data_IF_491354955360
#
_entry.id   IF_491354955360
#
_cell.length_a   1.000
_cell.length_b   1.000
_cell.length_c   1.000
_cell.angle_alpha   90.00
_cell.angle_beta   90.00
_cell.angle_gamma   90.00
#
_symmetry.space_group_name_H-M   'P 1'
#
loop_
_entity.id
_entity.type
_entity.pdbx_description
1 polymer ?
#
# COMPACT_ATOMS: atom_id res chain seq x y z
N UNK A 1 14.68 -6.33 20.86
CA UNK A 1 13.52 -6.58 20.24
C UNK A 1 13.02 -5.33 20.08
N UNK A 2 13.01 -4.40 18.49
CA UNK A 2 12.68 -3.17 18.30
C UNK A 2 11.14 -3.19 18.42
N UNK A 3 10.86 -2.36 19.23
CA UNK A 3 9.45 -2.05 19.72
C UNK A 3 8.78 -1.02 18.42
N UNK A 4 8.37 -1.27 17.25
CA UNK A 4 7.69 -0.07 16.85
C UNK A 4 6.55 0.99 17.24
N UNK A 5 6.89 2.07 17.74
CA UNK A 5 5.68 2.69 18.47
C UNK A 5 4.63 2.87 17.26
N UNK A 6 3.14 2.32 17.27
CA UNK A 6 1.87 2.77 16.74
C UNK A 6 1.24 2.92 17.74
N UNK A 7 0.68 3.82 16.57
CA UNK A 7 -1.06 4.74 17.40
C UNK A 7 -1.84 4.02 17.14
N UNK A 8 -3.21 3.87 17.42
CA UNK A 8 -4.30 3.37 17.02
C UNK A 8 -5.05 4.25 16.39
N UNK A 9 -5.75 3.29 15.04
CA UNK A 9 -6.20 4.01 14.24
C UNK A 9 -7.28 4.54 14.50
N UNK A 10 -7.73 6.28 14.69
CA UNK A 10 -8.84 6.66 14.85
C UNK A 10 -9.37 7.44 14.07
N UNK A 11 -9.23 6.50 12.45
CA UNK A 11 -10.00 7.10 11.17
C UNK A 11 -11.79 6.57 11.33
N UNK A 12 -12.41 6.80 10.29
CA UNK A 12 -13.50 6.06 9.85
C UNK A 12 -13.06 3.87 9.73
N UNK A 13 -14.15 3.55 10.15
CA UNK A 13 -14.14 1.58 10.30
C UNK A 13 -15.34 1.31 9.25
N UNK A 14 -15.99 2.47 8.52
CA UNK A 14 -17.02 2.37 7.76
C UNK A 14 -16.88 3.01 6.59
N UNK A 15 -17.10 2.21 5.41
CA UNK A 15 -16.86 3.19 4.14
C UNK A 15 -18.33 2.85 2.82
N UNK A 16 -18.58 3.92 2.61
CA UNK A 16 -19.92 3.59 1.31
C UNK A 16 -19.54 4.31 0.52
N UNK A 17 -19.74 3.98 -0.74
CA UNK A 17 -19.74 4.19 -1.98
C UNK A 17 -21.38 4.99 -3.11
N UNK A 18 -22.54 4.41 -1.95
CA UNK A 18 -23.55 4.84 -2.52
C UNK A 18 -23.55 5.90 -3.02
N UNK A 19 -23.63 7.17 -2.98
CA UNK A 19 -23.12 8.50 -3.05
C UNK A 19 -23.21 8.86 -4.41
N UNK A 20 -22.08 7.90 -4.85
CA UNK A 20 -21.63 8.02 -6.41
C UNK A 20 -21.63 6.44 -6.96
N UNK A 21 -22.92 5.46 -6.65
CA UNK A 21 -22.79 4.08 -7.58
C UNK A 21 -23.20 4.21 -8.55
N UNK A 22 -23.81 5.28 -9.10
CA UNK A 22 -24.26 5.71 -10.67
C UNK A 22 -22.61 5.36 -11.08
N UNK A 23 -21.68 6.34 -10.62
CA UNK A 23 -20.76 6.49 -11.55
C UNK A 23 -19.20 5.82 -11.63
N UNK A 24 -19.72 4.68 -10.63
CA UNK A 24 -18.81 3.14 -10.45
C UNK A 24 -18.56 2.72 -11.62
N UNK A 25 -17.02 2.55 -11.96
CA UNK A 25 -17.45 1.40 -13.05
C UNK A 25 -15.54 0.32 -12.69
N UNK A 26 -16.05 -0.69 -13.22
CA UNK A 26 -14.74 -1.97 -13.40
C UNK A 26 -14.66 -1.72 -13.96
N UNK A 27 -13.29 -1.25 -14.69
CA UNK A 27 -12.50 -1.38 -15.89
C UNK A 27 -11.49 -2.48 -15.84
N UNK A 28 -11.73 -3.13 -17.14
CA UNK A 28 -10.84 -4.21 -17.76
C UNK A 28 -9.12 -3.94 -17.43
N UNK A 29 -8.16 -5.04 -17.01
CA UNK A 29 -6.74 -5.04 -16.73
C UNK A 29 -5.77 -4.01 -17.83
N UNK A 30 -5.37 -2.96 -17.58
CA UNK A 30 -4.71 -1.76 -18.22
C UNK A 30 -5.57 -0.80 -19.34
N UNK A 31 -7.02 -1.14 -19.27
CA UNK A 31 -7.61 -0.12 -20.03
C UNK A 31 -7.94 1.39 -19.41
N UNK A 32 -7.02 1.99 -17.90
CA UNK A 32 -6.82 3.03 -17.47
C UNK A 32 -5.51 3.30 -18.36
N UNK A 33 -5.03 3.31 -18.97
CA UNK A 33 -4.09 3.57 -19.88
C UNK A 33 -4.27 4.37 -21.40
N UNK A 34 -5.54 3.98 -21.91
CA UNK A 34 -6.26 4.40 -23.15
C UNK A 34 -7.24 5.54 -22.74
N UNK A 35 -7.24 5.95 -21.34
CA UNK A 35 -8.00 7.18 -20.90
C UNK A 35 -7.25 8.49 -20.83
N UNK A 36 -8.07 9.83 -21.23
CA UNK A 36 -7.33 11.22 -20.86
C UNK A 36 -7.78 11.03 -19.72
N UNK A 37 -6.40 12.10 -19.08
CA UNK A 37 -6.20 12.62 -17.81
C UNK A 37 -6.45 14.16 -17.89
N UNK A 38 -6.42 15.24 -16.71
CA UNK A 38 -6.46 16.00 -16.06
C UNK A 38 -5.62 16.88 -16.85
N UNK A 39 -5.23 18.00 -16.80
CA UNK A 39 -3.95 18.68 -17.35
C UNK A 39 -4.15 20.14 -16.53
N UNK A 40 -2.72 20.35 -16.28
CA UNK A 40 -2.81 21.76 -15.59
C UNK A 40 -3.67 23.12 -16.43
N UNK A 41 -4.09 24.11 -15.40
CA UNK A 41 -4.53 24.92 -15.86
C UNK A 41 -6.42 24.48 -15.90
N UNK A 42 -7.15 23.37 -15.51
CA UNK A 42 -8.53 22.76 -15.75
C UNK A 42 -9.11 23.86 -14.80
N UNK A 43 -8.80 24.43 -13.82
CA UNK A 43 -9.78 25.45 -13.25
C UNK A 43 -9.76 26.96 -13.56
N UNK A 44 -8.64 27.21 -14.08
CA UNK A 44 -8.72 28.72 -14.92
C UNK A 44 -9.91 28.26 -16.60
N UNK A 45 -9.86 27.07 -16.99
CA UNK A 45 -10.45 26.83 -17.68
C UNK A 45 -12.28 26.10 -17.08
N UNK A 46 -12.34 25.80 -16.28
CA UNK A 46 -13.87 25.68 -15.80
C UNK A 46 -14.34 27.27 -14.93
N UNK A 47 -13.58 28.15 -14.62
CA UNK A 47 -13.76 29.48 -14.06
C UNK A 47 -14.09 30.20 -15.20
N UNK A 48 -13.55 30.60 -16.47
CA UNK A 48 -13.77 30.88 -18.11
C UNK A 48 -15.23 30.16 -18.56
N UNK A 49 -15.11 28.96 -18.24
CA UNK A 49 -16.30 27.93 -19.17
C UNK A 49 -17.75 28.65 -17.94
N UNK A 50 -17.54 28.76 -16.79
CA UNK A 50 -18.46 29.51 -16.21
C UNK A 50 -19.41 30.61 -15.94
N UNK A 51 -18.25 31.30 -16.59
CA UNK A 51 -18.72 32.59 -16.92
C UNK A 51 -19.56 33.03 -18.68
N UNK A 52 -18.35 32.48 -19.25
CA UNK A 52 -18.65 32.56 -20.55
C UNK A 52 -19.69 31.97 -21.52
N UNK A 53 -20.19 30.42 -20.89
CA UNK A 53 -21.08 29.90 -21.30
C UNK A 53 -22.30 30.49 -21.35
N UNK A 54 -22.81 30.92 -20.06
CA UNK A 54 -24.16 31.28 -19.68
C UNK A 54 -24.71 32.39 -20.38
N UNK A 55 -23.42 33.17 -20.77
CA UNK A 55 -23.45 34.74 -21.57
C UNK A 55 -22.98 34.38 -23.08
N UNK A 56 -22.75 33.86 -23.94
CA UNK A 56 -22.10 33.75 -24.99
C UNK A 56 -22.74 32.31 -25.79
N UNK A 57 -23.30 31.22 -24.60
CA UNK A 57 -23.27 29.74 -24.83
C UNK A 57 -24.00 29.11 -26.25
N UNK A 58 -25.37 29.84 -26.61
CA UNK A 58 -26.28 30.06 -27.65
C UNK A 58 -25.90 30.35 -28.77
N UNK A 59 -24.93 31.60 -28.75
CA UNK A 59 -24.32 32.44 -30.18
C UNK A 59 -23.06 31.22 -30.17
N UNK A 60 -22.36 30.74 -29.56
CA UNK A 60 -21.22 29.77 -29.77
C UNK A 60 -21.95 28.44 -30.37
N UNK A 61 -22.69 28.07 -30.78
CA UNK A 61 -23.90 27.20 -30.79
C UNK A 61 -23.62 25.58 -29.74
N UNK A 62 -22.79 25.84 -28.41
CA UNK A 62 -23.00 25.15 -27.54
C UNK A 62 -24.20 24.87 -26.33
N UNK A 63 -24.52 23.41 -27.07
CA UNK A 63 -25.55 22.81 -26.49
C UNK A 63 -25.45 22.56 -24.64
N UNK A 64 -26.50 23.28 -24.27
CA UNK A 64 -26.83 23.70 -22.68
C UNK A 64 -26.58 22.39 -22.48
N UNK A 65 -27.13 20.63 -22.61
CA UNK A 65 -27.13 19.82 -22.13
C UNK A 65 -25.40 19.52 -22.30
N UNK A 66 -24.67 19.79 -23.26
CA UNK A 66 -22.89 19.54 -22.94
C UNK A 66 -22.29 20.14 -21.74
N UNK A 67 -22.64 21.15 -21.78
CA UNK A 67 -22.48 21.86 -20.61
C UNK A 67 -22.65 21.25 -19.25
N UNK A 68 -24.35 21.07 -19.13
CA UNK A 68 -24.83 20.59 -18.03
C UNK A 68 -24.15 19.15 -17.85
N UNK A 69 -23.94 18.23 -18.49
CA UNK A 69 -22.75 16.77 -18.71
C UNK A 69 -21.16 17.17 -17.76
N UNK A 70 -20.96 18.68 -18.60
CA UNK A 70 -19.58 18.57 -17.76
C UNK A 70 -19.56 18.98 -16.41
N UNK A 71 -20.54 19.94 -15.93
CA UNK A 71 -20.76 20.09 -14.32
C UNK A 71 -20.84 18.67 -13.70
N UNK A 72 -21.88 17.83 -13.71
CA UNK A 72 -22.19 16.84 -13.88
C UNK A 72 -21.16 16.12 -13.72
N UNK A 73 -20.69 15.83 -14.65
CA UNK A 73 -19.23 15.18 -14.76
C UNK A 73 -17.61 15.27 -13.57
N UNK A 74 -17.63 16.97 -13.68
CA UNK A 74 -16.90 17.40 -12.62
C UNK A 74 -17.41 17.12 -11.19
N UNK A 75 -18.47 17.29 -10.66
CA UNK A 75 -19.24 17.21 -9.54
C UNK A 75 -19.16 15.59 -9.02
N UNK A 76 -19.03 14.30 -9.57
CA UNK A 76 -19.00 13.26 -10.14
C UNK A 76 -17.15 12.73 -9.87
N UNK A 77 -16.45 13.05 -10.43
CA UNK A 77 -14.82 13.28 -10.04
C UNK A 77 -14.48 13.99 -8.87
N UNK A 78 -15.29 15.14 -8.17
CA UNK A 78 -14.64 15.69 -7.42
C UNK A 78 -15.23 14.84 -5.87
N UNK A 79 -16.67 14.10 -6.16
CA UNK A 79 -16.66 13.21 -5.23
C UNK A 79 -16.07 11.67 -4.73
N UNK A 80 -15.56 10.90 -6.10
CA UNK A 80 -14.77 10.13 -6.42
C UNK A 80 -13.31 10.14 -5.88
N UNK A 81 -12.64 11.32 -6.17
CA UNK A 81 -11.48 11.69 -5.42
C UNK A 81 -11.57 11.45 -3.55
N UNK A 82 -12.41 12.29 -3.24
CA UNK A 82 -12.91 12.71 -2.05
C UNK A 82 -12.69 10.94 -1.20
N UNK A 83 -13.63 9.95 -1.93
CA UNK A 83 -13.51 8.73 -1.42
C UNK A 83 -12.10 8.18 -1.60
N UNK A 84 -11.34 8.37 -2.92
CA UNK A 84 -10.21 7.65 -3.46
C UNK A 84 -9.05 7.98 -2.02
N UNK A 85 -9.01 9.27 -1.50
CA UNK A 85 -8.13 9.55 -0.19
C UNK A 85 -8.33 8.86 0.76
N UNK A 86 -9.85 8.43 1.40
CA UNK A 86 -10.23 7.93 2.53
C UNK A 86 -10.01 6.30 2.48
N UNK A 87 -10.21 5.61 1.42
CA UNK A 87 -9.87 4.42 0.63
C UNK A 87 -8.14 4.10 0.91
N UNK A 88 -7.41 4.39 0.17
CA UNK A 88 -5.68 4.73 0.33
C UNK A 88 -6.09 4.69 1.62
N UNK A 89 -6.18 5.74 2.39
CA UNK A 89 -5.51 5.51 4.16
C UNK A 89 -6.26 4.36 4.62
N UNK A 90 -7.20 3.68 4.65
CA UNK A 90 -7.98 2.43 4.91
C UNK A 90 -6.87 1.64 4.73
N UNK A 91 -6.78 1.29 3.21
CA UNK A 91 -5.84 0.67 2.48
C UNK A 91 -4.49 0.12 3.07
N UNK A 92 -3.85 2.00 3.42
CA UNK A 92 -2.34 2.18 4.36
C UNK A 92 -2.28 1.28 5.32
N UNK A 93 -3.37 1.66 6.39
CA UNK A 93 -3.29 1.47 7.65
C UNK A 93 -3.66 -0.23 7.76
N UNK A 94 -4.51 -0.76 6.95
CA UNK A 94 -4.81 -2.50 7.15
C UNK A 94 -3.06 -2.97 6.43
N UNK A 95 -2.57 -2.59 5.79
CA UNK A 95 -1.26 -2.80 5.33
C UNK A 95 -0.21 -2.83 6.63
N UNK A 96 0.13 -1.50 7.15
CA UNK A 96 0.76 -1.74 8.09
C UNK A 96 0.12 -2.15 9.58
N UNK A 97 -1.27 -2.90 9.94
CA UNK A 97 -1.36 -3.39 10.95
C UNK A 97 -1.17 -4.94 10.31
N UNK A 98 -0.88 -5.55 8.96
CA UNK A 98 -0.98 -6.56 9.10
C UNK A 98 1.04 -6.59 8.91
N UNK A 99 1.56 -5.83 8.39
CA UNK A 99 3.07 -5.60 8.60
C UNK A 99 2.96 -6.29 10.10
N UNK A 100 2.82 -4.66 11.03
CA UNK A 100 3.00 -5.31 12.48
C UNK A 100 2.55 -6.89 12.85
N UNK A 101 1.21 -6.93 12.55
CA UNK A 101 1.11 -8.61 13.13
C UNK A 101 2.19 -9.62 12.76
N UNK A 102 2.64 -9.48 11.46
CA UNK A 102 3.63 -10.32 10.62
C UNK A 102 4.68 -10.44 11.47
N UNK A 103 5.37 -9.25 12.05
CA UNK A 103 6.07 -8.74 12.84
C UNK A 103 6.15 -9.49 14.46
N UNK A 104 5.23 -9.23 15.00
CA UNK A 104 5.02 -9.58 16.22
C UNK A 104 5.00 -11.34 16.22
N UNK A 105 4.59 -11.74 15.40
CA UNK A 105 4.58 -13.57 15.28
C UNK A 105 6.30 -13.99 14.85
N UNK A 106 6.63 -13.50 14.17
CA UNK A 106 7.68 -13.62 13.74
C UNK A 106 8.84 -13.54 15.41
N UNK A 107 8.64 -12.73 15.88
CA UNK A 107 9.21 -12.36 17.25
C UNK A 107 8.90 -14.06 18.40
N UNK A 108 7.57 -13.92 18.43
CA UNK A 108 6.77 -15.25 18.94
C UNK A 108 7.77 -16.40 18.72
N UNK A 109 7.59 -16.56 17.06
CA UNK A 109 8.24 -17.90 16.36
C UNK A 109 9.60 -17.82 16.99
N UNK A 110 10.56 -17.04 17.32
CA UNK A 110 11.55 -16.44 17.68
C UNK A 110 12.15 -17.24 19.42
N UNK A 111 10.91 -16.66 20.45
CA UNK A 111 11.00 -16.96 21.05
C UNK A 111 10.68 -18.15 22.11
N UNK A 112 9.51 -18.65 20.96
CA UNK A 112 9.18 -20.37 21.09
C UNK A 112 10.27 -21.34 20.76
N UNK A 113 11.61 -21.27 19.87
CA UNK A 113 13.18 -21.53 18.72
C UNK A 113 13.71 -21.57 20.25
N UNK A 114 13.89 -20.23 20.71
CA UNK A 114 14.82 -20.33 21.69
C UNK A 114 14.26 -20.84 23.23
N UNK A 115 13.22 -20.79 23.56
CA UNK A 115 12.46 -21.69 24.49
C UNK A 115 12.60 -23.05 24.61
N UNK A 116 12.24 -23.74 23.71
CA UNK A 116 12.51 -25.32 23.08
C UNK A 116 14.15 -25.47 23.22
N UNK A 117 14.92 -24.78 22.55
CA UNK A 117 16.40 -24.89 22.46
C UNK A 117 16.77 -25.01 24.24
N UNK A 118 16.37 -23.62 25.12
CA UNK A 118 16.76 -23.75 26.48
C UNK A 118 16.61 -24.72 27.06
N UNK A 119 15.44 -25.47 27.16
CA UNK A 119 14.80 -26.57 27.93
C UNK A 119 15.47 -28.01 27.12
N UNK A 120 15.84 -28.09 26.13
CA UNK A 120 16.32 -29.27 25.44
C UNK A 120 17.52 -29.43 26.19
N UNK A 121 18.58 -28.01 26.31
CA UNK A 121 19.52 -28.14 27.12
C UNK A 121 19.82 -28.22 27.84
N UNK A 122 19.15 -27.81 29.29
CA UNK A 122 19.07 -27.95 30.39
C UNK A 122 18.26 -29.47 31.05
N UNK A 123 17.12 -29.84 30.20
CA UNK A 123 16.87 -31.32 30.70
C UNK A 123 17.51 -32.34 29.91
N UNK A 124 18.29 -32.47 29.02
CA UNK A 124 18.92 -32.81 28.67
C UNK A 124 17.68 -33.92 27.25
N UNK A 125 16.68 -33.86 26.82
CA UNK A 125 15.59 -34.20 26.30
C UNK A 125 15.64 -33.67 24.99
N UNK A 126 16.56 -34.42 24.12
CA UNK A 126 16.46 -34.20 22.16
C UNK A 126 15.48 -34.81 21.43
N UNK A 127 14.12 -35.05 22.57
CA UNK A 127 13.55 -35.37 21.73
C UNK A 127 12.40 -34.04 21.16
N UNK A 128 12.67 -33.03 22.64
CA UNK A 128 11.96 -31.99 22.58
C UNK A 128 12.42 -31.88 21.53
N UNK A 129 13.92 -31.12 20.64
CA UNK A 129 14.11 -30.51 19.25
C UNK A 129 13.20 -31.09 18.43
N UNK A 130 13.16 -32.49 18.51
CA UNK A 130 12.46 -33.06 17.02
C UNK A 130 11.58 -32.66 16.76
N UNK A 131 10.66 -32.54 18.03
CA UNK A 131 9.14 -32.16 17.76
C UNK A 131 9.00 -30.29 17.38
N UNK A 132 10.15 -29.61 17.26
CA UNK A 132 10.06 -28.61 17.06
C UNK A 132 11.16 -28.23 15.58
N UNK A 133 10.83 -29.20 14.65
CA UNK A 133 11.99 -29.11 14.07
C UNK A 133 11.97 -27.95 13.17
N UNK A 134 10.68 -28.53 12.37
CA UNK A 134 10.01 -27.32 11.20
C UNK A 134 10.13 -25.60 11.62
N UNK A 135 9.95 -25.66 13.23
CA UNK A 135 9.76 -24.29 13.33
C UNK A 135 11.27 -23.43 13.45
N UNK A 136 12.34 -24.45 14.12
CA UNK A 136 13.53 -24.43 14.51
C UNK A 136 13.77 -24.13 12.92
N UNK A 137 13.77 -24.98 12.05
CA UNK A 137 14.75 -24.49 10.57
C UNK A 137 14.10 -23.26 9.79
N UNK A 138 12.54 -22.81 9.94
CA UNK A 138 11.89 -21.63 9.15
C UNK A 138 12.65 -20.36 10.11
N UNK A 139 12.78 -20.17 11.41
CA UNK A 139 13.44 -19.44 12.27
C UNK A 139 14.70 -19.34 11.27
N UNK A 140 15.33 -20.15 11.26
CA UNK A 140 17.06 -20.16 11.06
C UNK A 140 17.12 -19.52 9.50
N UNK A 141 15.92 -19.54 8.60
CA UNK A 141 16.16 -18.60 7.14
C UNK A 141 16.80 -17.51 7.39
N UNK A 142 16.04 -16.29 8.65
CA UNK A 142 16.66 -15.48 8.63
C UNK A 142 18.12 -15.21 8.74
N UNK A 143 18.95 -16.09 9.72
CA UNK A 143 19.89 -15.90 9.98
C UNK A 143 20.88 -16.64 8.59
N UNK A 144 20.39 -17.68 7.84
CA UNK A 144 21.25 -17.95 6.84
C UNK A 144 21.25 -16.98 5.85
N UNK A 145 19.68 -16.12 5.32
CA UNK A 145 20.07 -14.88 4.21
C UNK A 145 20.45 -13.89 4.77
N UNK A 146 21.17 -13.80 6.32
CA UNK A 146 21.73 -12.73 6.59
C UNK A 146 23.50 -12.89 6.82
N UNK A 147 23.76 -13.93 6.84
CA UNK A 147 25.27 -14.47 6.50
C UNK A 147 25.74 -14.77 4.95
N UNK A 148 25.04 -15.01 3.89
CA UNK A 148 24.54 -14.91 2.89
C UNK A 148 24.98 -13.64 2.37
N UNK A 149 24.06 -12.82 2.96
CA UNK A 149 24.47 -11.30 2.48
C UNK A 149 25.58 -10.60 3.03
N UNK A 150 25.97 -10.97 3.91
CA UNK A 150 27.39 -10.75 5.12
C UNK A 150 28.40 -11.35 4.46
N UNK A 151 28.46 -12.37 3.53
CA UNK A 151 29.55 -12.99 2.30
C UNK A 151 29.60 -12.47 1.10
N UNK A 152 28.10 -12.19 0.56
CA UNK A 152 27.93 -11.38 -0.59
C UNK A 152 28.85 -10.06 -0.39
N UNK A 153 28.95 -9.12 0.69
CA UNK A 153 29.64 -8.17 1.20
C UNK A 153 30.80 -8.12 1.32
N UNK A 154 31.68 -8.86 1.65
CA UNK A 154 32.71 -9.24 2.08
C UNK A 154 33.62 -9.50 0.62
N UNK A 155 33.02 -10.44 -0.04
CA UNK A 155 33.38 -10.54 -1.05
C UNK A 155 33.56 -9.65 -2.43
N UNK A 156 32.14 -8.84 -2.17
CA UNK A 156 31.69 -7.06 -3.37
C UNK A 156 32.92 -6.11 -2.52
N UNK A 157 33.83 -6.37 -1.09
CA UNK A 157 34.98 -5.36 -0.65
C UNK A 157 36.40 -5.77 -0.71
N UNK A 158 36.35 -6.98 -1.45
CA UNK A 158 37.97 -7.62 -2.07
C UNK A 158 38.33 -6.37 -2.66
N UNK A 159 39.19 -5.47 -2.62
CA UNK A 159 40.10 -4.34 -3.91
C UNK A 159 40.47 -4.75 -5.12
N UNK A 160 40.03 -4.85 -5.95
CA UNK A 160 40.79 -5.15 -7.00
C UNK A 160 42.29 -5.04 -7.21
N UNK A 161 43.06 -5.70 -7.49
CA UNK A 161 44.53 -6.02 -7.02
C UNK A 161 45.00 -4.74 -7.97
N UNK A 162 46.25 -3.82 -7.49
CA UNK A 162 46.40 -2.68 -8.76
C UNK A 162 47.70 -3.47 -9.60
N UNK A 163 47.09 -3.68 -10.83
CA UNK A 163 48.66 -4.27 -11.91
C UNK A 163 49.30 -2.74 -11.82
N UNK A 164 50.02 -3.58 -11.76
CA UNK A 164 51.81 -3.05 -12.00
C UNK A 164 52.51 -3.64 -13.37
#
# INVERSE_FOLDING_TARGET
MSNVAAKPYTGPLEFSLKDCEADLVDLAPGAMSHLRFEHDGLADVLAELATSVPALGDEAGISPKVYQRLLDSNASIDKLAAHELVLAKALEVVRESRAKKVHERENDIAAIVDSAKSTARRGGDKGLLAAFEKTIKYNAQVAEKAAKTRRKNAEAVKPAAPTG
#
